data_IF_002351972125
#
_entry.id   IF_002351972125
#
_cell.length_a   1.000
_cell.length_b   1.000
_cell.length_c   1.000
_cell.angle_alpha   90.00
_cell.angle_beta   90.00
_cell.angle_gamma   90.00
#
_symmetry.space_group_name_H-M   'P 1'
#
loop_
_entity.id
_entity.type
_entity.pdbx_description
1 polymer ?
#
# COMPACT_ATOMS: atom_id res chain seq x y z
N UNK A 1 1.37 -20.23 -4.55
CA UNK A 1 1.13 -18.74 -4.76
C UNK A 1 0.15 -18.21 -3.95
N UNK A 2 -0.28 -16.88 -3.88
CA UNK A 2 -1.44 -16.87 -3.16
C UNK A 2 -1.87 -15.20 -4.08
N UNK A 3 -2.76 -15.22 -4.69
CA UNK A 3 -3.41 -13.88 -5.41
C UNK A 3 -3.72 -12.35 -4.31
N UNK A 4 -3.45 -11.67 -4.11
CA UNK A 4 -3.48 -10.32 -3.75
C UNK A 4 -3.94 -9.04 -4.17
N UNK A 5 -5.42 -8.49 -4.10
CA UNK A 5 -5.56 -7.91 -4.73
C UNK A 5 -5.28 -6.46 -4.02
N UNK A 6 -4.88 -5.68 -4.67
CA UNK A 6 -3.84 -4.54 -3.96
C UNK A 6 -4.45 -3.13 -4.59
N UNK A 7 -5.18 -2.16 -3.57
CA UNK A 7 -5.54 -0.77 -4.28
C UNK A 7 -4.61 -0.02 -3.91
N UNK A 8 -4.48 1.04 -4.75
CA UNK A 8 -3.66 2.50 -4.57
C UNK A 8 -4.21 3.03 -3.79
N UNK A 9 -3.98 3.82 -2.75
CA UNK A 9 -4.78 5.35 -2.29
C UNK A 9 -4.00 6.28 -2.18
N UNK A 10 -4.48 7.25 -2.95
CA UNK A 10 -3.39 8.31 -3.12
C UNK A 10 -4.67 9.89 -2.71
N UNK A 11 -4.18 11.14 -2.17
CA UNK A 11 -4.70 12.12 -2.21
C UNK A 11 -4.53 13.07 -1.02
N UNK A 12 -4.82 14.25 -1.18
CA UNK A 12 -4.38 15.21 0.19
C UNK A 12 -5.21 14.24 1.13
N UNK A 13 -4.87 15.06 2.70
CA UNK A 13 -5.30 14.51 3.94
C UNK A 13 -6.94 14.70 4.24
N UNK A 14 -8.19 13.77 4.23
CA UNK A 14 -9.66 14.51 4.19
C UNK A 14 -10.10 13.88 2.84
N UNK A 15 -9.20 13.58 1.85
CA UNK A 15 -9.58 13.47 0.31
C UNK A 15 -9.04 12.32 -0.25
N UNK A 16 -8.92 11.12 0.52
CA UNK A 16 -8.10 10.09 0.04
C UNK A 16 -8.99 9.37 -1.21
N UNK A 17 -8.18 8.95 -1.74
CA UNK A 17 -8.91 8.49 -3.50
C UNK A 17 -8.40 7.34 -3.75
N UNK A 18 -8.98 5.89 -3.66
CA UNK A 18 -8.19 4.98 -4.56
C UNK A 18 -8.22 5.09 -5.91
N UNK A 19 -7.12 5.16 -6.43
CA UNK A 19 -6.97 5.35 -7.70
C UNK A 19 -6.07 4.12 -9.06
N UNK A 20 -5.63 3.27 -7.97
CA UNK A 20 -5.32 2.56 -9.11
C UNK A 20 -5.58 0.94 -8.31
N UNK A 21 -5.75 -0.44 -9.08
CA UNK A 21 -6.22 -1.20 -8.72
C UNK A 21 -5.06 -2.51 -9.50
N UNK A 22 -4.87 -4.00 -8.62
CA UNK A 22 -4.05 -4.41 -9.45
C UNK A 22 -4.13 -5.92 -8.79
N UNK A 23 -3.82 -7.35 -9.46
CA UNK A 23 -3.69 -8.51 -8.69
C UNK A 23 -2.24 -8.77 -8.76
N UNK A 24 -1.75 -8.91 -7.70
CA UNK A 24 -0.51 -9.41 -7.64
C UNK A 24 -0.40 -11.18 -6.81
N UNK A 25 0.03 -11.45 -7.80
CA UNK A 25 1.19 -13.21 -7.10
C UNK A 25 2.51 -13.18 -6.20
N UNK A 26 1.76 -13.24 -5.07
CA UNK A 26 3.53 -13.46 -4.34
C UNK A 26 3.20 -14.82 -2.75
N UNK A 27 4.27 -14.95 -3.02
CA UNK A 27 4.50 -16.01 -1.51
C UNK A 27 3.59 -15.26 -0.35
N UNK A 28 4.22 -14.10 -0.35
CA UNK A 28 3.61 -13.24 0.91
C UNK A 28 2.73 -12.24 0.63
N UNK A 29 2.20 -11.58 1.32
CA UNK A 29 1.80 -9.76 1.40
C UNK A 29 2.55 -9.08 0.89
N UNK A 30 3.65 -9.39 2.06
CA UNK A 30 4.87 -8.75 2.28
C UNK A 30 5.62 -8.52 1.30
N UNK A 31 5.68 -9.75 0.27
CA UNK A 31 6.33 -10.17 -1.08
C UNK A 31 6.16 -9.06 -2.28
N UNK A 32 4.32 -9.04 -2.06
CA UNK A 32 3.66 -8.72 -3.22
C UNK A 32 3.39 -6.90 -2.83
N UNK A 33 3.97 -6.39 -1.62
CA UNK A 33 3.97 -4.73 -1.46
C UNK A 33 5.37 -4.42 -1.63
N UNK A 34 6.24 -4.98 -1.40
CA UNK A 34 7.65 -4.37 -1.23
C UNK A 34 8.42 -3.81 -2.73
N UNK A 35 7.51 -4.14 -3.68
CA UNK A 35 7.99 -3.52 -4.95
C UNK A 35 6.80 -1.99 -4.78
N UNK A 36 5.74 -1.54 -4.67
CA UNK A 36 5.04 -0.72 -4.08
C UNK A 36 5.33 0.72 -4.39
N UNK A 37 6.54 0.63 -3.40
CA UNK A 37 7.43 2.19 -3.10
C UNK A 37 8.78 2.19 -2.96
N UNK A 38 9.59 3.17 -3.28
CA UNK A 38 10.75 3.12 -3.07
C UNK A 38 10.89 3.40 -1.39
N UNK A 39 10.01 3.73 -0.74
CA UNK A 39 10.17 4.04 0.70
C UNK A 39 9.66 3.14 1.47
N UNK A 40 10.17 3.06 2.83
CA UNK A 40 10.15 1.37 3.71
C UNK A 40 7.88 1.80 3.56
N UNK A 41 7.33 0.30 3.59
CA UNK A 41 6.34 0.31 3.43
C UNK A 41 6.11 -0.56 5.00
N UNK A 42 4.87 0.10 5.76
CA UNK A 42 5.10 -0.33 6.77
C UNK A 42 2.98 -0.83 6.90
N UNK A 43 2.66 -1.71 8.08
CA UNK A 43 1.73 -2.53 8.06
C UNK A 43 0.62 -1.69 9.05
N UNK A 44 -0.70 -2.04 8.18
CA UNK A 44 -1.80 -1.63 9.79
C UNK A 44 -1.61 -2.29 11.12
N UNK A 45 -2.22 -2.67 12.17
CA UNK A 45 -2.40 -3.37 12.96
C UNK A 45 -3.27 -4.72 12.51
N UNK A 46 -4.53 -4.70 11.91
CA UNK A 46 -5.74 -5.55 11.30
C UNK A 46 -4.39 -6.20 10.00
N UNK A 47 -3.02 -5.49 9.60
CA UNK A 47 -2.18 -6.54 8.30
C UNK A 47 -3.20 -6.15 6.79
N UNK A 48 -4.50 -5.44 6.57
CA UNK A 48 -5.08 -5.38 5.17
C UNK A 48 -4.74 -4.29 4.84
N UNK A 49 -4.32 -2.79 5.43
CA UNK A 49 -3.55 -1.57 4.83
C UNK A 49 -2.03 -1.78 5.21
N UNK A 50 -1.53 -1.02 4.29
CA UNK A 50 -0.30 -0.49 3.86
C UNK A 50 0.16 0.97 3.76
N UNK A 51 1.08 1.23 4.43
CA UNK A 51 1.42 2.50 3.95
C UNK A 51 3.13 2.89 3.37
N UNK A 52 3.46 4.04 2.76
CA UNK A 52 4.52 4.42 2.95
C UNK A 52 4.93 5.95 3.16
N UNK A 53 5.63 6.06 3.63
CA UNK A 53 5.43 7.80 4.23
C UNK A 53 7.15 8.04 3.59
N UNK A 54 7.25 9.70 2.83
CA UNK A 54 8.20 9.98 2.57
C UNK A 54 9.18 10.56 3.87
N UNK A 55 10.58 10.03 3.50
CA UNK A 55 11.28 10.31 5.09
C UNK A 55 12.19 11.27 5.14
N UNK A 56 11.75 12.27 4.13
CA UNK A 56 12.70 13.52 3.44
C UNK A 56 11.74 14.75 3.68
N UNK A 57 10.62 15.06 3.89
CA UNK A 57 10.39 16.66 3.42
C UNK A 57 8.73 16.76 3.78
N UNK A 58 7.86 16.07 4.25
CA UNK A 58 6.36 15.47 4.42
C UNK A 58 5.59 15.18 4.91
N UNK A 59 4.89 15.71 6.51
CA UNK A 59 4.17 14.47 7.09
C UNK A 59 2.60 14.59 5.81
N UNK A 60 2.58 15.14 5.22
CA UNK A 60 1.58 14.97 4.07
C UNK A 60 1.14 14.23 2.91
N UNK A 61 2.21 13.68 2.56
CA UNK A 61 2.62 13.17 1.16
C UNK A 61 3.08 11.50 1.55
N UNK A 62 2.11 10.79 1.76
CA UNK A 62 1.42 9.01 2.36
C UNK A 62 1.25 8.61 0.61
N UNK A 63 1.42 7.13 0.63
CA UNK A 63 1.25 6.33 -0.03
C UNK A 63 0.66 5.51 0.54
N UNK A 64 -0.41 5.08 0.23
CA UNK A 64 -1.22 3.90 0.99
C UNK A 64 -1.45 2.11 0.23
N UNK A 65 -1.74 1.79 0.79
CA UNK A 65 -2.58 0.27 -0.34
C UNK A 65 -3.83 -0.26 0.99
N UNK A 66 -4.70 -0.70 -0.09
CA UNK A 66 -5.38 -2.03 0.75
C UNK A 66 -5.05 -3.43 -0.05
N UNK A 67 -5.05 -4.34 0.78
CA UNK A 67 -4.64 -5.24 0.34
C UNK A 67 -5.04 -6.33 0.97
N UNK A 68 -5.97 -7.47 -0.10
CA UNK A 68 -6.48 -8.50 0.68
C UNK A 68 -6.23 -9.68 -0.17
N UNK A 69 -5.74 -10.19 0.53
CA UNK A 69 -5.95 -11.98 0.05
C UNK A 69 -7.52 -12.62 -0.87
N UNK A 70 -6.98 -13.37 -1.74
CA UNK A 70 -8.52 -13.38 -3.00
C UNK A 70 -8.76 -15.16 -3.53
#
# INVERSE_FOLDING_TARGET
MNHYKIRYIWGPQGRLSATAQEIVEAATLDEALACKSSWPVERSFHGDCAWAKNPGTSLYYVEAWEAVAC
#
